data_IF_043526090036
#
_entry.id   IF_043526090036
#
_cell.length_a   1.000
_cell.length_b   1.000
_cell.length_c   1.000
_cell.angle_alpha   90.00
_cell.angle_beta   90.00
_cell.angle_gamma   90.00
#
_symmetry.space_group_name_H-M   'P 1'
#
loop_
_entity.id
_entity.type
_entity.pdbx_description
1 polymer ?
#
# COMPACT_ATOMS: atom_id res chain seq x y z
N UNK A 1 11.70 -6.66 3.49
CA UNK A 1 12.15 -7.00 2.46
C UNK A 1 11.83 -7.89 1.61
N UNK A 2 10.83 -8.27 0.26
CA UNK A 2 10.39 -9.08 -0.69
C UNK A 2 10.88 -9.61 -1.57
N UNK A 3 11.15 -10.57 -1.70
CA UNK A 3 11.88 -11.27 -3.28
C UNK A 3 10.87 -11.43 -4.36
N UNK A 4 10.91 -10.50 -5.09
CA UNK A 4 10.17 -10.69 -6.26
C UNK A 4 10.37 -11.97 -7.08
N UNK A 5 9.01 -12.46 -8.21
CA UNK A 5 9.70 -13.08 -8.77
C UNK A 5 10.07 -12.69 -10.23
N UNK A 6 11.35 -13.98 -10.17
CA UNK A 6 12.44 -13.69 -11.26
C UNK A 6 12.67 -14.89 -12.11
N UNK A 7 13.09 -14.54 -13.36
CA UNK A 7 12.89 -15.61 -14.72
C UNK A 7 14.08 -14.91 -15.20
N UNK A 8 15.69 -15.82 -15.31
CA UNK A 8 16.86 -16.28 -16.13
C UNK A 8 16.44 -16.29 -17.55
N UNK A 9 16.92 -15.52 -18.52
CA UNK A 9 17.06 -15.99 -19.99
C UNK A 9 18.52 -15.34 -20.15
N UNK A 10 19.18 -16.38 -21.39
CA UNK A 10 20.29 -15.61 -21.92
C UNK A 10 20.74 -15.73 -23.01
N UNK A 11 21.24 -14.41 -24.10
CA UNK A 11 21.59 -14.65 -25.27
C UNK A 11 23.20 -14.49 -25.60
N UNK A 12 23.90 -14.91 -26.58
CA UNK A 12 25.19 -15.28 -26.60
C UNK A 12 25.74 -13.89 -26.28
N UNK A 13 25.05 -12.54 -25.74
CA UNK A 13 25.98 -11.56 -25.88
C UNK A 13 25.40 -11.07 -23.93
N UNK A 14 24.27 -11.14 -23.99
CA UNK A 14 23.33 -10.71 -22.89
C UNK A 14 22.81 -11.54 -22.05
N UNK A 15 22.42 -11.27 -20.42
CA UNK A 15 21.68 -12.34 -19.57
C UNK A 15 21.01 -11.02 -19.83
N UNK A 16 19.39 -11.77 -19.78
CA UNK A 16 17.95 -11.33 -19.30
C UNK A 16 17.64 -11.79 -18.42
N UNK A 17 17.10 -10.31 -17.36
CA UNK A 17 16.22 -10.65 -15.92
C UNK A 17 15.26 -10.19 -16.42
N UNK A 18 14.09 -10.83 -16.22
CA UNK A 18 12.54 -10.18 -15.99
C UNK A 18 12.25 -10.59 -14.50
N UNK A 19 11.99 -9.37 -13.87
CA UNK A 19 11.47 -9.35 -12.66
C UNK A 19 10.04 -9.08 -12.62
N UNK A 20 9.53 -9.36 -11.59
CA UNK A 20 7.78 -9.43 -11.73
C UNK A 20 8.17 -8.21 -10.50
N UNK A 21 8.03 -7.28 -10.81
CA UNK A 21 7.60 -5.65 -9.68
C UNK A 21 6.53 -5.25 -9.87
N UNK A 22 5.45 -6.14 -9.58
CA UNK A 22 3.43 -5.55 -9.84
C UNK A 22 4.30 -4.01 -8.39
N UNK A 23 3.27 -2.84 -8.89
CA UNK A 23 2.75 -1.41 -8.02
C UNK A 23 4.30 -0.43 -7.61
N UNK A 24 5.51 -1.01 -8.15
CA UNK A 24 6.63 -0.39 -8.02
C UNK A 24 6.25 1.15 -9.01
N UNK A 25 6.64 2.25 -8.23
CA UNK A 25 7.35 3.62 -8.88
C UNK A 25 8.73 3.18 -9.83
N UNK A 26 8.04 3.79 -10.77
CA UNK A 26 9.92 4.15 -11.81
C UNK A 26 10.96 4.85 -11.00
N UNK A 27 10.70 5.39 -10.16
CA UNK A 27 12.19 6.31 -10.03
C UNK A 27 12.59 6.12 -8.93
N UNK A 28 12.47 4.75 -8.26
CA UNK A 28 13.40 4.27 -7.19
C UNK A 28 13.90 2.56 -7.37
N UNK A 29 14.66 2.75 -8.87
CA UNK A 29 15.31 1.22 -8.91
C UNK A 29 16.51 1.74 -9.06
N UNK A 30 17.69 0.84 -7.86
CA UNK A 30 18.70 0.93 -7.86
C UNK A 30 19.24 -0.31 -8.11
N UNK A 31 20.00 -0.49 -9.04
CA UNK A 31 20.91 -1.43 -9.54
C UNK A 31 22.26 -1.60 -9.53
N UNK A 32 22.76 -2.96 -8.94
CA UNK A 32 23.58 -2.87 -8.27
C UNK A 32 24.41 -4.34 -9.02
N UNK A 33 25.91 -4.13 -9.90
CA UNK A 33 26.82 -5.33 -10.62
C UNK A 33 28.07 -5.03 -10.62
N UNK A 34 28.38 -6.02 -9.74
CA UNK A 34 30.01 -6.28 -9.16
C UNK A 34 30.36 -8.25 -9.67
N UNK A 35 30.32 -8.17 -10.99
CA UNK A 35 31.35 -9.41 -11.43
C UNK A 35 30.08 -10.58 -11.50
N UNK A 36 30.00 -11.56 -10.60
CA UNK A 36 29.37 -12.51 -10.40
C UNK A 36 28.29 -12.15 -9.42
N UNK A 37 28.09 -11.12 -9.00
CA UNK A 37 26.76 -10.51 -7.76
C UNK A 37 25.69 -9.71 -8.30
N UNK A 38 25.05 -9.66 -8.17
CA UNK A 38 23.76 -8.92 -8.97
C UNK A 38 22.42 -8.67 -7.70
N UNK A 39 21.92 -7.37 -7.63
CA UNK A 39 21.89 -6.75 -6.51
C UNK A 39 21.03 -5.48 -7.06
N UNK A 40 19.26 -5.99 -7.39
CA UNK A 40 18.13 -5.41 -7.59
C UNK A 40 17.35 -4.66 -6.46
N UNK A 41 17.22 -3.35 -6.28
CA UNK A 41 16.38 -2.62 -5.08
C UNK A 41 15.55 -1.73 -5.86
N UNK A 42 13.76 -1.93 -5.06
CA UNK A 42 13.00 -1.54 -6.31
C UNK A 42 11.91 -1.28 -4.84
N UNK A 43 11.94 -0.70 -4.03
CA UNK A 43 11.11 -0.71 -2.37
C UNK A 43 9.16 -1.18 -2.96
N UNK A 44 9.07 -2.11 -2.41
CA UNK A 44 9.69 -2.80 -1.46
C UNK A 44 10.80 -4.04 -1.54
N UNK A 45 10.98 -4.09 -3.00
CA UNK A 45 11.50 -5.68 -3.64
C UNK A 45 12.77 -5.76 -3.40
N UNK A 46 13.31 -6.29 -3.30
CA UNK A 46 14.93 -6.64 -3.14
C UNK A 46 15.42 -8.32 -3.37
N UNK A 47 16.36 -7.70 -4.67
CA UNK A 47 16.55 -9.25 -5.25
C UNK A 47 18.37 -9.23 -5.21
N UNK A 48 18.67 -10.34 -4.52
CA UNK A 48 20.58 -10.32 -5.22
C UNK A 48 20.52 -12.49 -5.95
N UNK A 49 21.27 -11.86 -6.58
CA UNK A 49 21.87 -12.90 -7.43
C UNK A 49 22.80 -13.12 -7.21
N UNK A 50 23.61 -14.51 -7.07
CA UNK A 50 25.15 -14.99 -7.46
C UNK A 50 24.74 -15.63 -8.28
N UNK A 51 25.72 -15.33 -9.62
CA UNK A 51 25.60 -15.57 -10.81
C UNK A 51 26.32 -16.39 -11.36
N UNK A 52 26.88 -17.18 -11.94
CA UNK A 52 27.87 -18.75 -12.27
C UNK A 52 28.83 -17.84 -12.96
N UNK A 53 28.54 -17.18 -13.95
CA UNK A 53 29.49 -16.28 -15.01
C UNK A 53 29.52 -15.29 -14.72
N UNK A 54 30.25 -14.26 -15.07
CA UNK A 54 30.55 -12.63 -14.57
C UNK A 54 29.97 -12.06 -15.85
N UNK A 55 29.13 -10.70 -14.96
CA UNK A 55 28.29 -9.71 -15.70
C UNK A 55 29.60 -8.30 -15.85
N UNK A 56 29.02 -7.61 -16.89
CA UNK A 56 29.81 -6.17 -16.51
C UNK A 56 29.03 -5.15 -16.99
N UNK A 57 29.23 -4.23 -15.91
CA UNK A 57 28.47 -2.88 -16.37
C UNK A 57 29.35 -1.97 -17.18
N UNK A 58 29.01 -1.84 -18.41
CA UNK A 58 29.85 -1.62 -19.29
C UNK A 58 28.58 -0.04 -20.03
N UNK A 59 27.48 0.26 -19.71
CA UNK A 59 27.03 0.89 -20.19
C UNK A 59 25.81 1.05 -21.59
N UNK A 60 26.06 -0.85 -21.76
CA UNK A 60 25.18 -1.69 -23.24
C UNK A 60 23.89 -2.26 -21.93
N UNK A 61 23.84 -1.85 -20.95
CA UNK A 61 23.05 -2.03 -20.10
C UNK A 61 21.28 -1.65 -20.79
N UNK A 62 20.87 -2.41 -21.07
CA UNK A 62 19.05 -2.07 -21.30
C UNK A 62 18.30 -2.48 -20.33
N UNK A 63 17.39 -1.67 -19.80
CA UNK A 63 16.14 -1.70 -19.08
C UNK A 63 14.54 -0.99 -19.43
N UNK A 64 13.97 -1.96 -19.42
CA UNK A 64 12.27 -2.07 -19.81
C UNK A 64 11.68 -2.10 -18.98
N UNK A 65 11.10 -1.44 -18.41
CA UNK A 65 9.76 -1.39 -17.43
C UNK A 65 8.39 -1.41 -17.55
N UNK A 66 7.53 -2.72 -18.04
CA UNK A 66 6.25 -2.99 -18.54
C UNK A 66 5.19 -2.68 -17.53
N UNK A 67 4.67 -1.07 -16.99
CA UNK A 67 4.29 -0.93 -16.13
C UNK A 67 2.28 -1.69 -16.11
N UNK A 68 2.28 -1.77 -17.07
CA UNK A 68 0.87 -2.30 -17.06
C UNK A 68 0.99 -4.28 -16.71
N UNK A 69 1.74 -4.70 -17.29
CA UNK A 69 2.03 -5.45 -16.49
C UNK A 69 2.94 -6.33 -15.29
N UNK A 70 3.40 -5.24 -14.48
CA UNK A 70 4.63 -5.13 -13.53
C UNK A 70 5.70 -5.32 -13.70
N UNK A 71 6.28 -6.06 -15.06
CA UNK A 71 7.46 -6.76 -15.17
C UNK A 71 8.60 -5.68 -15.70
N UNK A 72 9.51 -6.00 -15.23
CA UNK A 72 10.30 -5.28 -15.39
C UNK A 72 11.92 -6.33 -16.37
N UNK A 73 12.18 -6.03 -17.20
CA UNK A 73 13.35 -6.35 -17.76
C UNK A 73 14.70 -5.78 -18.43
N UNK A 74 15.23 -6.35 -17.87
CA UNK A 74 17.00 -5.64 -17.51
C UNK A 74 17.48 -6.76 -18.94
N UNK A 75 18.51 -5.80 -19.67
CA UNK A 75 19.56 -6.87 -20.37
C UNK A 75 20.99 -6.58 -19.73
N UNK A 76 21.65 -7.07 -18.88
CA UNK A 76 23.27 -6.94 -18.78
C UNK A 76 24.08 -7.82 -19.88
N UNK A 77 25.08 -7.21 -20.52
CA UNK A 77 25.95 -8.02 -20.94
C UNK A 77 27.15 -8.92 -20.38
N UNK A 78 27.34 -9.95 -20.93
CA UNK A 78 28.04 -10.88 -20.12
C UNK A 78 30.16 -10.33 -20.45
N UNK A 79 30.76 -10.48 -19.41
CA UNK A 79 32.27 -10.01 -19.88
C UNK A 79 32.96 -11.17 -20.47
N UNK A 80 32.37 -11.87 -20.95
CA UNK A 80 32.59 -12.77 -21.81
C UNK A 80 31.39 -13.02 -22.51
N UNK A 81 31.63 -12.67 -24.08
CA UNK A 81 30.37 -13.03 -25.33
C UNK A 81 30.83 -14.43 -25.99
N UNK A 82 29.62 -14.68 -25.96
CA UNK A 82 29.37 -16.40 -26.23
C UNK A 82 29.76 -17.75 -25.19
N UNK A 83 30.14 -16.87 -23.37
CA UNK A 83 29.67 -18.02 -22.60
C UNK A 83 28.62 -18.21 -22.08
N UNK A 84 27.91 -19.40 -21.97
CA UNK A 84 26.57 -19.99 -21.77
C UNK A 84 26.76 -20.47 -20.20
N UNK A 85 25.73 -19.73 -19.41
CA UNK A 85 25.38 -19.63 -17.75
C UNK A 85 24.87 -20.64 -17.89
N UNK A 86 25.62 -21.85 -16.99
CA UNK A 86 24.74 -23.57 -16.61
C UNK A 86 23.85 -23.01 -15.43
N UNK A 87 22.97 -23.74 -15.00
CA UNK A 87 21.71 -23.33 -14.06
C UNK A 87 21.02 -22.13 -13.65
N UNK A 88 20.91 -21.41 -14.69
CA UNK A 88 19.99 -20.34 -14.85
C UNK A 88 18.44 -20.63 -14.05
N UNK A 89 17.97 -22.12 -14.25
CA UNK A 89 16.52 -22.57 -14.02
C UNK A 89 16.79 -22.66 -12.51
N UNK A 90 18.11 -22.91 -11.71
CA UNK A 90 17.76 -23.45 -10.39
C UNK A 90 17.98 -22.09 -9.48
N UNK A 91 17.12 -22.05 -9.13
CA UNK A 91 16.86 -20.36 -9.23
C UNK A 91 17.36 -20.05 -7.51
N UNK A 92 16.79 -21.22 -6.91
CA UNK A 92 17.55 -21.14 -5.15
C UNK A 92 18.97 -21.47 -4.76
N UNK A 93 19.06 -21.79 -5.84
CA UNK A 93 21.53 -21.90 -6.10
C UNK A 93 21.62 -20.41 -6.26
N UNK A 94 20.89 -20.02 -7.08
CA UNK A 94 20.99 -18.12 -7.52
C UNK A 94 20.85 -17.35 -6.44
N UNK A 95 19.94 -17.97 -4.87
CA UNK A 95 19.44 -17.21 -4.14
C UNK A 95 21.01 -17.29 -2.92
N UNK A 96 21.48 -18.55 -2.92
CA UNK A 96 22.05 -19.33 -2.11
C UNK A 96 23.70 -18.36 -2.01
N UNK A 97 23.90 -17.82 -0.76
CA UNK A 97 25.31 -17.42 -0.64
C UNK A 97 26.19 -17.67 -0.98
N UNK A 98 27.44 -17.85 -1.57
CA UNK A 98 28.89 -18.23 -1.65
C UNK A 98 29.18 -18.81 -0.17
N UNK A 99 28.69 -20.01 0.12
CA UNK A 99 29.62 -20.73 1.36
C UNK A 99 28.36 -21.77 2.54
N UNK A 100 27.07 -21.86 1.76
CA UNK A 100 26.24 -22.18 2.42
C UNK A 100 26.02 -23.86 1.56
N UNK A 101 26.77 -24.24 1.71
CA UNK A 101 27.08 -25.74 1.40
C UNK A 101 26.88 -26.58 3.23
N UNK A 102 25.32 -26.76 3.33
CA UNK A 102 25.43 -27.65 4.18
C UNK A 102 25.57 -28.68 4.58
N UNK A 103 26.86 -29.00 4.80
CA UNK A 103 27.32 -30.18 5.89
C UNK A 103 28.91 -30.17 6.41
N UNK A 104 28.66 -29.65 7.86
CA UNK A 104 29.80 -29.48 8.57
C UNK A 104 30.37 -31.36 8.70
N UNK A 105 30.97 -31.71 8.83
CA UNK A 105 31.28 -33.43 9.15
C UNK A 105 31.43 -33.16 10.52
N UNK A 106 30.19 -34.06 11.43
CA UNK A 106 30.43 -34.75 12.70
C UNK A 106 31.55 -35.71 12.79
N UNK A 107 32.61 -35.13 13.04
CA UNK A 107 33.85 -35.65 13.81
C UNK A 107 34.86 -34.83 14.08
N UNK A 108 34.92 -34.14 15.22
CA UNK A 108 36.06 -33.57 15.46
C UNK A 108 37.05 -34.62 16.47
N UNK A 109 38.29 -35.36 15.92
CA UNK A 109 39.00 -36.02 16.85
C UNK A 109 40.13 -34.77 17.73
N UNK A 110 40.11 -35.25 18.74
CA UNK A 110 41.00 -34.27 19.94
C UNK A 110 42.54 -34.07 20.05
N UNK A 111 42.98 -33.06 19.25
CA UNK A 111 44.40 -32.90 19.09
C UNK A 111 44.99 -31.73 19.02
N UNK A 112 45.08 -30.98 20.17
CA UNK A 112 46.20 -30.29 20.80
C UNK A 112 46.67 -29.23 19.33
N UNK A 113 46.41 -27.79 19.42
CA UNK A 113 47.97 -27.12 19.07
C UNK A 113 47.16 -25.46 18.89
N UNK A 114 47.82 -24.96 19.65
CA UNK A 114 48.08 -23.31 19.02
C UNK A 114 47.53 -22.24 18.18
N UNK A 115 47.22 -21.07 18.98
CA UNK A 115 47.45 -19.77 18.92
C UNK A 115 47.26 -19.68 17.51
N UNK A 116 46.20 -18.65 17.01
CA UNK A 116 46.09 -17.32 17.17
C UNK A 116 44.59 -16.78 17.38
N UNK A 117 44.72 -16.14 18.17
CA UNK A 117 43.43 -14.98 17.99
C UNK A 117 43.46 -13.85 16.99
N UNK A 118 43.24 -14.03 16.31
CA UNK A 118 43.03 -12.81 14.78
C UNK A 118 41.48 -12.44 14.98
N UNK A 119 41.70 -11.16 15.80
CA UNK A 119 40.54 -10.34 15.61
C UNK A 119 39.89 -10.18 14.54
N UNK A 120 38.81 -11.22 14.27
CA UNK A 120 37.94 -11.73 13.27
C UNK A 120 36.68 -10.37 13.65
N UNK A 121 37.20 -8.88 12.41
CA UNK A 121 36.18 -8.41 12.56
C UNK A 121 35.08 -9.11 12.12
N UNK A 122 34.11 -8.96 13.05
CA UNK A 122 32.76 -9.65 12.42
C UNK A 122 31.91 -8.78 11.77
N UNK A 123 32.44 -9.27 10.24
CA UNK A 123 31.72 -8.16 9.27
C UNK A 123 30.12 -8.50 9.01
N UNK A 124 29.31 -7.57 9.90
CA UNK A 124 27.92 -7.32 10.09
C UNK A 124 27.40 -8.48 8.91
N UNK A 125 26.98 -9.28 9.19
CA UNK A 125 26.05 -10.41 8.02
C UNK A 125 24.88 -9.64 7.48
N UNK A 126 25.10 -8.79 6.55
CA UNK A 126 24.07 -8.51 5.84
C UNK A 126 23.18 -9.40 5.14
N UNK A 127 23.36 -10.62 4.89
CA UNK A 127 22.14 -11.70 4.82
C UNK A 127 21.30 -11.89 5.02
N UNK A 128 19.98 -11.75 4.98
CA UNK A 128 18.70 -11.84 4.82
C UNK A 128 18.85 -12.91 4.07
N UNK A 129 17.87 -14.00 4.76
CA UNK A 129 17.44 -15.41 4.16
C UNK A 129 16.64 -14.62 2.88
N UNK A 130 16.48 -15.67 1.89
CA UNK A 130 15.52 -14.96 0.85
C UNK A 130 14.48 -16.39 0.58
N UNK A 131 14.00 -16.06 0.78
CA UNK A 131 12.43 -17.29 0.38
C UNK A 131 12.14 -16.84 -1.03
N UNK A 132 11.71 -18.11 -1.59
CA UNK A 132 11.40 -17.83 -3.02
C UNK A 132 9.80 -18.18 -3.28
N UNK A 133 9.52 -16.96 -3.72
CA UNK A 133 7.83 -16.64 -4.24
C UNK A 133 7.59 -18.10 -4.64
N UNK A 134 6.06 -18.34 -3.65
CA UNK A 134 5.44 -19.55 -4.27
C UNK A 134 4.22 -18.50 -4.51
N UNK A 135 3.65 -18.47 -5.81
CA UNK A 135 2.14 -17.95 -6.03
C UNK A 135 1.07 -19.06 -4.98
N UNK A 136 0.18 -18.26 -4.20
CA UNK A 136 -0.73 -18.53 -3.86
C UNK A 136 -1.65 -18.94 -4.80
N UNK A 137 -2.40 -20.61 -4.18
CA UNK A 137 -2.76 -21.17 -4.85
C UNK A 137 -4.37 -20.60 -5.28
N UNK A 138 -5.51 -20.71 -6.11
CA UNK A 138 -6.79 -20.20 -6.02
C UNK A 138 -7.53 -20.37 -4.80
N UNK A 139 -7.27 -21.72 -4.28
CA UNK A 139 -8.01 -22.46 -3.25
C UNK A 139 -7.42 -21.80 -1.84
N UNK A 140 -6.49 -21.46 -1.88
CA UNK A 140 -6.05 -20.16 -0.46
C UNK A 140 -6.14 -19.12 -0.81
N UNK A 141 -6.59 -18.72 -1.97
CA UNK A 141 -6.76 -16.97 -2.08
C UNK A 141 -8.45 -16.94 -1.36
N UNK A 142 -9.30 -18.15 -1.97
CA UNK A 142 -10.68 -18.07 -1.59
C UNK A 142 -11.05 -18.05 -0.31
N UNK A 143 -10.27 -19.11 0.33
CA UNK A 143 -10.17 -19.33 2.24
C UNK A 143 -9.98 -17.58 2.62
N UNK A 144 -8.89 -16.58 2.16
CA UNK A 144 -8.64 -15.33 2.99
C UNK A 144 -10.35 -14.23 2.70
N UNK A 145 -9.72 -13.51 4.03
CA UNK A 145 -11.05 -12.90 3.82
C UNK A 145 -10.88 -11.86 3.33
N UNK A 146 -11.94 -11.18 2.29
CA UNK A 146 -11.88 -10.29 1.38
C UNK A 146 -11.83 -8.85 2.15
N UNK A 147 -11.77 -7.91 1.33
CA UNK A 147 -11.50 -6.24 1.71
C UNK A 147 -11.43 -5.49 0.66
N UNK A 148 -11.38 -4.65 0.34
CA UNK A 148 -10.88 -3.11 -0.31
C UNK A 148 -12.71 -3.10 -0.73
N UNK A 149 -12.67 -1.93 -2.67
CA UNK A 149 -13.86 -1.97 -2.98
C UNK A 149 -15.06 -3.32 -3.35
N UNK A 150 -15.81 -2.95 -2.95
CA UNK A 150 -17.00 -4.09 -3.10
C UNK A 150 -16.36 -5.76 -2.27
N UNK A 151 -15.54 -5.61 -1.37
CA UNK A 151 -14.87 -7.05 -1.25
C UNK A 151 -14.71 -7.65 -2.17
N UNK A 152 -14.20 -7.32 -3.39
CA UNK A 152 -13.52 -7.82 -3.89
C UNK A 152 -12.00 -8.31 -4.00
N UNK A 153 -11.20 -7.78 -3.27
CA UNK A 153 -9.72 -7.47 -3.29
C UNK A 153 -9.20 -8.81 -1.64
N UNK A 154 -8.11 -9.63 -2.22
CA UNK A 154 -7.29 -10.16 -1.56
C UNK A 154 -6.34 -10.25 -1.21
N UNK A 155 -4.97 -11.18 -0.50
CA UNK A 155 -4.07 -11.32 -0.65
C UNK A 155 -2.88 -10.05 -1.13
N UNK A 156 -3.52 -8.62 -1.44
CA UNK A 156 -2.61 -7.58 -1.39
C UNK A 156 -1.67 -7.67 -0.05
N UNK A 157 -2.57 -7.52 1.10
CA UNK A 157 -1.71 -6.74 2.47
C UNK A 157 -0.55 -8.00 2.75
N UNK A 158 -0.69 -9.58 2.54
CA UNK A 158 0.03 -10.92 2.78
C UNK A 158 1.75 -10.60 1.84
N UNK A 159 1.37 -9.87 0.63
CA UNK A 159 2.05 -9.39 0.49
C UNK A 159 3.34 -8.13 0.67
N UNK A 160 2.71 -7.37 1.06
CA UNK A 160 3.28 -5.75 1.85
C UNK A 160 3.69 -5.13 3.08
N UNK A 161 3.21 -6.42 4.07
CA UNK A 161 3.06 -6.20 5.36
C UNK A 161 3.90 -5.45 6.06
N UNK A 162 5.50 -5.38 5.92
CA UNK A 162 6.41 -4.18 6.29
C UNK A 162 5.89 -2.66 6.37
N UNK A 163 5.01 -2.28 4.64
CA UNK A 163 4.68 -0.90 4.74
C UNK A 163 3.44 -0.84 5.13
N UNK A 164 2.68 -2.02 5.20
CA UNK A 164 1.04 -1.55 5.29
C UNK A 164 0.66 -1.56 7.53
N UNK A 165 1.95 -1.74 8.35
CA UNK A 165 1.50 -1.44 9.52
C UNK A 165 1.33 0.31 9.74
N UNK A 166 1.82 0.66 8.70
CA UNK A 166 1.67 2.44 8.95
C UNK A 166 0.66 2.81 8.67
N UNK A 167 -0.60 2.02 7.43
CA UNK A 167 -1.51 2.70 6.82
C UNK A 167 -2.83 2.11 7.40
N UNK A 168 -3.14 0.74 8.14
CA UNK A 168 -3.97 0.31 8.48
C UNK A 168 -3.91 -0.53 9.77
N UNK A 169 -4.78 -0.50 11.07
CA UNK A 169 -4.90 -0.76 11.86
C UNK A 169 -4.84 -2.48 12.59
N UNK A 170 -5.13 -3.05 11.71
CA UNK A 170 -5.76 -4.38 11.40
C UNK A 170 -3.92 -5.09 11.42
N UNK A 171 -3.82 -5.89 12.22
CA UNK A 171 -2.44 -6.80 12.30
C UNK A 171 -2.07 -7.94 11.26
N UNK A 172 -3.37 -8.15 11.08
CA UNK A 172 -3.66 -9.51 10.27
C UNK A 172 -4.52 -9.26 9.37
N UNK A 173 -5.12 -8.38 8.06
CA UNK A 173 -6.25 -8.53 7.42
C UNK A 173 -6.63 -9.70 6.75
N UNK A 174 -5.89 -10.78 6.23
CA UNK A 174 -6.22 -11.65 5.46
C UNK A 174 -7.11 -13.01 6.55
N UNK A 175 -6.70 -12.73 7.81
CA UNK A 175 -6.92 -13.75 8.60
C UNK A 175 -8.00 -13.34 9.54
N UNK A 176 -8.40 -11.65 9.75
CA UNK A 176 -9.70 -11.59 10.57
C UNK A 176 -10.95 -11.71 9.75
N UNK A 177 -11.63 -11.84 10.26
CA UNK A 177 -13.05 -11.60 9.69
C UNK A 177 -13.77 -10.29 9.86
N UNK A 178 -14.97 -10.26 9.40
CA UNK A 178 -15.22 -9.36 9.58
C UNK A 178 -15.87 -8.42 10.96
N UNK A 179 -16.64 -9.38 11.61
CA UNK A 179 -16.84 -9.83 12.83
C UNK A 179 -15.45 -9.31 14.25
N UNK A 180 -14.57 -9.72 13.87
CA UNK A 180 -13.33 -9.43 14.43
C UNK A 180 -12.72 -8.34 14.01
N UNK A 181 -12.59 -7.61 12.97
CA UNK A 181 -12.06 -6.47 12.57
C UNK A 181 -13.28 -5.33 13.47
N UNK A 182 -14.55 -5.63 13.49
CA UNK A 182 -15.52 -4.64 13.91
C UNK A 182 -14.90 -4.64 15.50
N UNK A 183 -14.74 -6.08 16.20
CA UNK A 183 -14.37 -5.69 17.97
C UNK A 183 -13.21 -5.23 17.98
N UNK A 184 -12.15 -5.73 17.27
CA UNK A 184 -11.06 -4.97 17.73
C UNK A 184 -10.97 -3.46 17.34
N UNK A 185 -11.82 -3.13 16.76
CA UNK A 185 -11.92 -1.42 16.64
C UNK A 185 -12.56 -0.96 17.43
N UNK A 186 -13.58 -1.53 18.07
CA UNK A 186 -14.52 -0.88 19.02
C UNK A 186 -13.61 -0.70 20.05
N UNK A 187 -12.91 -1.76 20.59
CA UNK A 187 -11.69 -1.58 21.41
C UNK A 187 -10.54 -0.85 21.87
N UNK A 188 -9.88 -0.86 20.31
CA UNK A 188 -9.47 0.29 19.61
C UNK A 188 -9.34 1.87 20.01
N UNK A 189 -10.74 2.02 19.46
CA UNK A 189 -11.72 3.24 19.52
C UNK A 189 -11.81 3.55 21.30
N UNK A 190 -12.26 2.74 22.29
CA UNK A 190 -12.46 2.74 23.27
C UNK A 190 -11.01 3.02 24.28
N UNK A 191 -10.17 2.69 23.81
CA UNK A 191 -8.94 2.87 24.28
C UNK A 191 -8.16 4.10 24.02
N UNK A 192 -8.35 4.70 22.70
CA UNK A 192 -7.98 6.08 21.96
C UNK A 192 -8.60 6.91 22.96
N UNK A 193 -9.90 6.81 23.29
CA UNK A 193 -11.07 7.89 23.70
C UNK A 193 -10.76 9.28 24.86
N UNK A 194 -9.56 10.25 24.82
CA UNK A 194 -9.32 10.36 26.39
C UNK A 194 -10.52 11.70 26.13
N UNK A 195 -11.36 11.70 27.86
CA UNK A 195 -12.52 12.17 28.24
C UNK A 195 -11.88 13.72 28.24
N UNK A 196 -10.60 13.87 28.83
CA UNK A 196 -9.77 15.07 29.19
C UNK A 196 -9.79 16.19 28.17
N UNK A 197 -8.98 15.47 26.35
CA UNK A 197 -8.80 15.70 25.50
C UNK A 197 -10.34 16.29 24.99
N UNK A 198 -11.09 15.56 25.18
CA UNK A 198 -12.71 15.86 24.34
C UNK A 198 -13.45 17.21 24.97
N UNK A 199 -13.06 17.57 26.28
CA UNK A 199 -13.64 18.47 27.32
C UNK A 199 -12.62 19.79 27.23
N UNK A 200 -11.68 19.89 26.99
CA UNK A 200 -10.88 21.02 26.72
C UNK A 200 -11.53 21.59 25.12
N UNK A 201 -11.31 20.18 23.91
CA UNK A 201 -11.96 20.79 23.15
C UNK A 201 -13.47 21.64 22.97
N UNK A 202 -14.45 20.85 24.27
CA UNK A 202 -15.57 21.53 24.47
C UNK A 202 -15.84 22.57 25.26
N UNK A 203 -14.55 22.96 25.97
CA UNK A 203 -15.08 24.62 26.88
C UNK A 203 -13.98 25.65 26.15
N UNK A 204 -13.14 25.03 25.24
CA UNK A 204 -12.67 25.93 24.71
C UNK A 204 -12.26 26.02 22.94
N UNK A 205 -13.25 26.07 22.60
CA UNK A 205 -14.13 25.99 21.35
C UNK A 205 -13.47 26.68 20.28
N UNK A 206 -12.37 28.40 20.79
CA UNK A 206 -12.92 29.33 19.70
C UNK A 206 -11.77 29.01 18.10
N UNK A 207 -11.31 28.03 18.42
CA UNK A 207 -10.81 27.55 17.14
C UNK A 207 -11.60 26.29 16.14
N UNK A 208 -12.17 25.95 17.17
CA UNK A 208 -12.95 24.94 16.39
C UNK A 208 -14.37 26.10 16.09
N UNK A 209 -15.03 26.85 16.44
CA UNK A 209 -15.69 28.12 15.65
C UNK A 209 -15.08 28.46 14.48
N UNK A 210 -13.92 29.13 14.28
CA UNK A 210 -13.87 29.39 12.93
C UNK A 210 -13.52 28.32 12.35
N UNK A 211 -13.37 27.24 12.39
CA UNK A 211 -13.17 25.96 11.64
C UNK A 211 -14.71 25.77 11.03
N UNK A 212 -15.98 26.14 11.27
CA UNK A 212 -17.02 25.79 11.84
C UNK A 212 -17.67 27.18 10.71
N UNK A 213 -17.17 28.25 10.64
CA UNK A 213 -17.46 29.46 9.88
C UNK A 213 -16.97 28.81 8.01
N UNK A 214 -15.84 28.11 8.06
CA UNK A 214 -15.20 27.67 6.66
C UNK A 214 -16.31 27.65 5.98
N UNK A 215 -16.26 27.35 4.73
CA UNK A 215 -17.29 27.37 3.73
C UNK A 215 -16.09 26.74 2.23
N UNK A 216 -16.56 25.33 2.63
CA UNK A 216 -16.00 24.50 1.52
C UNK A 216 -16.50 24.84 -0.21
N UNK A 217 -16.05 24.26 -0.73
CA UNK A 217 -15.86 24.48 -2.13
C UNK A 217 -16.98 23.85 -2.94
N UNK A 218 -17.66 22.44 -2.02
CA UNK A 218 -18.62 22.01 -2.75
C UNK A 218 -20.19 23.08 -2.88
N UNK A 219 -20.31 24.47 -1.99
CA UNK A 219 -21.34 25.12 -1.89
C UNK A 219 -21.55 25.37 -3.23
N UNK A 220 -20.51 25.74 -4.76
CA UNK A 220 -20.27 26.23 -5.49
C UNK A 220 -19.36 25.16 -6.51
N UNK A 221 -19.86 24.51 -7.39
CA UNK A 221 -19.82 23.76 -8.43
C UNK A 221 -18.41 24.70 -9.12
N UNK A 222 -17.26 24.42 -8.70
CA UNK A 222 -16.02 24.47 -9.81
C UNK A 222 -16.01 24.13 -10.72
N UNK A 223 -15.66 24.45 -12.37
CA UNK A 223 -15.16 23.81 -13.21
C UNK A 223 -14.24 22.51 -12.75
N UNK A 224 -14.20 21.55 -13.74
CA UNK A 224 -12.62 20.90 -13.47
C UNK A 224 -11.46 20.98 -14.27
N UNK A 225 -10.57 20.45 -13.12
CA UNK A 225 -9.44 21.09 -13.71
C UNK A 225 -8.25 20.12 -14.49
N UNK A 226 -7.40 20.59 -15.75
CA UNK A 226 -6.74 19.66 -16.66
C UNK A 226 -6.31 18.92 -15.68
N UNK A 227 -5.96 18.67 -14.46
CA UNK A 227 -5.07 18.12 -13.79
C UNK A 227 -6.19 16.43 -13.47
N UNK A 228 -7.17 17.08 -13.44
CA UNK A 228 -8.41 15.72 -12.73
C UNK A 228 -8.91 15.16 -14.14
N UNK A 229 -8.74 15.94 -15.34
CA UNK A 229 -9.05 15.34 -16.90
C UNK A 229 -7.84 14.44 -17.01
N UNK A 230 -6.52 14.92 -16.80
CA UNK A 230 -5.24 13.67 -17.36
C UNK A 230 -5.36 12.41 -16.25
N UNK A 231 -6.01 12.63 -14.78
CA UNK A 231 -5.72 11.73 -13.76
C UNK A 231 -7.14 10.58 -14.44
N UNK A 232 -8.39 11.13 -14.95
CA UNK A 232 -9.30 10.50 -15.37
C UNK A 232 -8.81 9.03 -16.83
N UNK A 233 -8.39 10.21 -17.46
CA UNK A 233 -7.20 9.14 -18.88
C UNK A 233 -6.32 8.11 -18.17
N UNK A 234 -5.68 7.94 -16.84
CA UNK A 234 -4.86 7.30 -16.78
C UNK A 234 -5.65 5.92 -16.16
N UNK A 235 -7.25 6.14 -15.79
CA UNK A 235 -7.86 5.34 -15.43
C UNK A 235 -8.31 3.94 -16.01
N UNK A 236 -7.81 2.98 -16.12
CA UNK A 236 -9.20 1.77 -16.73
C UNK A 236 -10.44 1.53 -17.13
N UNK A 237 -11.31 1.72 -18.15
CA UNK A 237 -12.50 1.89 -18.16
C UNK A 237 -13.02 -0.31 -17.76
N UNK A 238 -13.20 0.35 -16.55
CA UNK A 238 -13.84 -1.12 -15.69
C UNK A 238 -15.20 -1.13 -15.67
N UNK A 239 -15.93 -1.75 -16.03
CA UNK A 239 -17.53 -2.12 -15.57
C UNK A 239 -17.27 -3.11 -14.19
N UNK A 240 -18.14 -2.80 -13.28
CA UNK A 240 -17.90 -3.30 -11.78
C UNK A 240 -19.56 -3.82 -11.99
N UNK A 241 -19.64 -5.46 -11.87
CA UNK A 241 -21.10 -6.27 -12.01
C UNK A 241 -20.98 -6.36 -9.92
N UNK A 242 -21.89 -5.57 -9.45
CA UNK A 242 -22.29 -5.92 -8.05
C UNK A 242 -23.05 -6.00 -7.89
N UNK A 243 -23.16 -6.82 -7.10
CA UNK A 243 -24.70 -7.98 -6.55
C UNK A 243 -25.18 -6.39 -5.75
N UNK A 244 -26.66 -7.03 -5.09
CA UNK A 244 -27.29 -5.98 -4.47
C UNK A 244 -26.54 -5.67 -2.96
N UNK A 245 -25.97 -6.74 -2.76
CA UNK A 245 -25.24 -6.73 -0.97
C UNK A 245 -23.74 -6.17 -1.26
N UNK A 246 -23.28 -6.29 -2.49
CA UNK A 246 -22.07 -5.33 -2.30
C UNK A 246 -22.43 -4.45 -2.81
N UNK A 247 -23.20 -3.78 -3.83
CA UNK A 247 -23.70 -1.87 -3.89
C UNK A 247 -23.89 -1.42 -2.52
N UNK A 248 -25.15 -2.22 -2.11
CA UNK A 248 -25.38 -1.67 -0.94
C UNK A 248 -23.58 -1.25 -0.01
N UNK A 249 -23.04 -2.59 0.18
CA UNK A 249 -21.79 -1.97 0.69
C UNK A 249 -20.88 -0.88 0.49
N UNK A 250 -21.18 -0.96 -0.79
CA UNK A 250 -20.05 0.14 -1.50
C UNK A 250 -20.27 1.25 -1.40
N UNK A 251 -22.08 1.48 -1.39
CA UNK A 251 -22.28 2.90 -0.58
C UNK A 251 -22.52 3.22 0.56
N UNK A 252 -22.26 2.54 1.59
CA UNK A 252 -21.95 2.92 3.01
C UNK A 252 -20.39 2.92 3.00
N UNK A 253 -19.92 2.45 2.36
CA UNK A 253 -18.54 2.78 2.40
C UNK A 253 -18.06 4.05 2.13
N UNK A 254 -18.53 4.65 0.31
CA UNK A 254 -18.38 5.74 0.22
C UNK A 254 -18.53 6.75 0.76
N UNK A 255 -19.90 6.74 1.67
CA UNK A 255 -20.46 7.57 2.57
C UNK A 255 -19.22 8.15 3.79
N UNK A 256 -18.63 6.65 4.46
CA UNK A 256 -17.72 6.69 5.24
C UNK A 256 -16.20 7.49 5.24
N UNK A 257 -15.82 7.11 3.55
CA UNK A 257 -14.71 7.67 3.03
C UNK A 257 -14.83 9.26 3.02
N UNK A 258 -16.34 9.80 2.48
CA UNK A 258 -16.98 10.97 2.46
C UNK A 258 -17.05 11.64 3.39
N UNK A 259 -17.15 11.30 4.61
CA UNK A 259 -17.22 11.85 5.98
C UNK A 259 -15.89 12.26 6.51
N UNK A 260 -15.44 11.45 6.67
CA UNK A 260 -13.57 11.68 6.68
C UNK A 260 -13.16 12.75 6.23
N UNK A 261 -12.87 13.13 4.74
CA UNK A 261 -12.41 14.01 3.55
C UNK A 261 -13.39 15.02 4.50
N UNK A 262 -14.70 15.23 4.52
CA UNK A 262 -15.13 16.62 5.01
C UNK A 262 -15.24 17.14 6.40
N UNK A 263 -14.70 16.22 7.30
CA UNK A 263 -14.35 16.49 8.52
C UNK A 263 -12.61 16.97 7.66
N UNK A 264 -11.63 16.33 7.07
CA UNK A 264 -10.43 16.87 6.56
C UNK A 264 -10.36 18.28 6.02
N UNK A 265 -11.18 18.37 5.13
CA UNK A 265 -11.49 20.10 4.53
C UNK A 265 -11.66 21.20 5.05
N UNK A 266 -12.42 20.51 6.17
CA UNK A 266 -12.98 21.80 7.34
C UNK A 266 -12.24 21.85 8.41
N UNK A 267 -11.20 20.83 8.98
CA UNK A 267 -10.14 20.97 9.68
C UNK A 267 -9.04 21.64 9.22
N UNK A 268 -8.64 21.74 7.66
CA UNK A 268 -7.37 22.23 6.82
C UNK A 268 -8.11 23.68 6.68
N UNK A 269 -9.00 24.12 6.79
CA UNK A 269 -9.87 25.06 5.70
C UNK A 269 -9.64 25.34 4.51
N UNK A 270 -9.53 24.08 3.78
CA UNK A 270 -9.64 23.13 2.30
C UNK A 270 -7.93 23.19 1.64
N UNK A 271 -7.25 23.26 2.48
CA UNK A 271 -5.66 22.79 2.28
C UNK A 271 -5.17 21.92 3.03
N UNK A 272 -4.65 21.29 1.78
CA UNK A 272 -4.11 19.45 2.68
C UNK A 272 -3.19 20.12 3.08
N UNK A 273 -2.31 18.53 4.07
CA UNK A 273 -1.46 19.66 4.62
C UNK A 273 -0.83 17.56 4.70
N UNK A 274 0.14 17.62 5.38
CA UNK A 274 1.17 16.15 5.71
C UNK A 274 0.48 15.31 6.43
N UNK A 275 -0.39 15.88 7.15
CA UNK A 275 -1.37 14.89 8.16
C UNK A 275 -2.68 14.63 7.71
N UNK A 276 -3.39 15.17 6.21
CA UNK A 276 -4.21 15.10 5.34
C UNK A 276 -4.24 13.45 5.19
N UNK A 277 -3.32 12.82 4.73
CA UNK A 277 -3.13 11.57 4.18
C UNK A 277 -4.02 10.42 5.77
N UNK A 278 -3.47 10.87 6.82
CA UNK A 278 -3.53 9.85 8.19
C UNK A 278 -5.16 10.60 8.96
N UNK A 279 -5.56 11.88 8.40
CA UNK A 279 -6.88 12.09 8.94
C UNK A 279 -7.70 11.30 8.23
N UNK A 280 -7.81 11.42 6.80
CA UNK A 280 -8.92 10.44 6.13
C UNK A 280 -8.97 9.65 7.09
N UNK A 281 -7.45 8.64 6.28
CA UNK A 281 -7.36 7.06 6.74
C UNK A 281 -8.40 6.67 7.95
N UNK A 282 -7.46 7.28 9.28
CA UNK A 282 -8.38 7.56 10.25
C UNK A 282 -9.20 7.86 11.01
N UNK A 283 -10.08 8.13 10.11
CA UNK A 283 -11.61 8.87 10.33
C UNK A 283 -12.63 8.00 9.42
N UNK A 284 -11.75 7.22 8.06
CA UNK A 284 -12.79 5.96 7.37
C UNK A 284 -12.44 4.93 8.24
N UNK A 285 -13.22 4.55 9.21
CA UNK A 285 -12.99 2.71 9.47
C UNK A 285 -13.04 1.69 8.31
N UNK A 286 -13.99 2.43 7.03
CA UNK A 286 -13.36 1.25 5.54
C UNK A 286 -11.73 1.25 5.21
N UNK A 287 -11.05 2.28 5.32
CA UNK A 287 -9.66 2.51 5.45
C UNK A 287 -9.08 1.59 5.64
N UNK A 288 -8.86 2.25 7.81
CA UNK A 288 -7.58 1.37 8.55
C UNK A 288 -8.13 0.75 8.79
N UNK A 289 -9.48 0.22 9.27
CA UNK A 289 -10.31 -0.88 9.48
C UNK A 289 -10.82 -2.19 8.63
N UNK A 290 -10.89 -1.94 7.39
CA UNK A 290 -11.44 -2.44 6.17
C UNK A 290 -12.64 -3.30 6.69
N UNK A 291 -13.55 -1.80 7.76
CA UNK A 291 -14.57 -2.45 7.68
C UNK A 291 -16.15 -2.39 6.81
N UNK A 292 -17.11 -3.78 7.21
CA UNK A 292 -17.68 -3.41 6.29
C UNK A 292 -19.35 -3.24 7.27
N UNK A 293 -19.87 -1.81 6.73
CA UNK A 293 -21.19 -1.70 7.08
C UNK A 293 -21.96 -2.51 7.22
N UNK A 294 -23.23 -2.64 8.19
CA UNK A 294 -24.50 -3.00 7.38
C UNK A 294 -25.67 -1.93 7.47
N UNK A 295 -25.31 -0.82 8.31
CA UNK A 295 -26.61 0.13 8.04
C UNK A 295 -25.96 1.97 8.19
N UNK A 296 -26.71 3.12 7.55
CA UNK A 296 -25.74 4.18 7.48
C UNK A 296 -25.68 4.76 9.09
N UNK A 297 -26.45 4.26 10.01
CA UNK A 297 -26.63 4.30 11.57
C UNK A 297 -24.85 4.19 11.93
N UNK A 298 -24.58 2.83 11.66
CA UNK A 298 -23.08 2.20 11.52
C UNK A 298 -21.97 2.64 11.61
N UNK A 299 -22.51 3.49 10.34
CA UNK A 299 -21.45 4.70 9.32
C UNK A 299 -20.96 5.69 10.49
N UNK A 300 -22.23 6.16 10.33
CA UNK A 300 -22.22 7.57 11.26
C UNK A 300 -21.50 7.58 12.90
N UNK A 301 -22.45 6.45 13.39
CA UNK A 301 -21.26 6.22 14.76
C UNK A 301 -19.95 5.89 14.90
N UNK A 302 -19.87 5.28 13.72
CA UNK A 302 -17.98 5.06 13.50
C UNK A 302 -17.60 6.10 13.49
N UNK A 303 -18.16 6.86 12.22
CA UNK A 303 -17.17 7.85 11.90
C UNK A 303 -17.23 9.31 13.22
N UNK A 304 -18.30 9.24 13.75
CA UNK A 304 -18.31 10.24 14.83
C UNK A 304 -17.81 9.95 15.70
N UNK A 305 -17.30 8.42 16.45
CA UNK A 305 -16.70 7.90 17.48
C UNK A 305 -15.18 8.71 17.47
N UNK A 306 -14.62 8.25 15.68
CA UNK A 306 -13.48 8.20 15.32
C UNK A 306 -12.44 9.48 15.76
N UNK A 307 -13.78 10.70 14.89
CA UNK A 307 -13.92 12.36 14.97
C UNK A 307 -13.27 12.37 16.86
N UNK A 308 -13.63 11.76 17.84
CA UNK A 308 -13.77 12.08 19.04
C UNK A 308 -13.15 11.50 19.68
N UNK A 309 -11.90 10.34 18.75
CA UNK A 309 -11.13 9.94 19.49
C UNK A 309 -9.64 10.41 19.30
N UNK A 310 -9.29 10.63 17.80
CA UNK A 310 -8.23 10.65 17.27
C UNK A 310 -7.68 11.98 16.36
N UNK A 311 -8.35 12.83 15.79
CA UNK A 311 -7.93 13.71 15.20
C UNK A 311 -7.64 15.00 16.31
N UNK A 312 -7.02 16.26 16.22
CA UNK A 312 -6.45 17.49 16.03
C UNK A 312 -7.53 18.25 17.19
N UNK A 313 -8.70 18.03 16.40
CA UNK A 313 -10.15 18.89 16.85
C UNK A 313 -11.20 17.85 17.47
N UNK A 314 -11.74 17.20 18.45
CA UNK A 314 -12.43 16.32 18.89
C UNK A 314 -13.79 16.78 19.35
N UNK A 315 -14.24 17.50 18.46
CA UNK A 315 -15.68 18.13 18.39
C UNK A 315 -16.66 17.47 17.99
N UNK A 316 -18.16 17.31 18.71
CA UNK A 316 -19.12 16.78 18.07
C UNK A 316 -19.91 17.75 17.11
N UNK A 317 -19.92 19.14 17.36
CA UNK A 317 -20.00 20.06 16.23
C UNK A 317 -19.47 20.01 14.45
N UNK A 318 -18.29 19.84 14.60
CA UNK A 318 -17.37 19.01 13.77
C UNK A 318 -17.97 17.58 12.67
N UNK A 319 -18.50 16.71 13.50
CA UNK A 319 -18.96 15.17 13.00
C UNK A 319 -20.34 15.99 12.34
N UNK A 320 -21.03 16.94 13.08
CA UNK A 320 -21.97 17.48 12.73
C UNK A 320 -22.44 18.11 11.25
N UNK A 321 -21.34 18.98 11.39
CA UNK A 321 -20.85 19.64 10.24
C UNK A 321 -20.57 18.95 8.81
N UNK A 322 -19.96 17.47 8.82
CA UNK A 322 -18.96 16.90 8.40
C UNK A 322 -20.27 16.22 7.49
N UNK A 323 -20.70 15.59 8.50
CA UNK A 323 -22.50 14.83 7.11
C UNK A 323 -23.67 16.14 6.70
N UNK A 324 -23.27 17.42 7.29
CA UNK A 324 -24.45 18.01 6.26
C UNK A 324 -23.70 18.65 5.31
N UNK A 325 -22.12 18.34 5.41
CA UNK A 325 -21.42 18.66 4.01
C UNK A 325 -21.39 17.28 2.70
N UNK A 326 -21.59 16.46 3.75
CA UNK A 326 -21.53 15.25 3.03
C UNK A 326 -22.71 15.01 2.06
N UNK A 327 -23.82 15.23 2.64
CA UNK A 327 -25.38 15.29 1.99
C UNK A 327 -25.14 16.42 1.42
N UNK A 328 -24.87 17.63 1.28
CA UNK A 328 -24.36 18.56 0.36
C UNK A 328 -24.01 18.04 -0.98
N UNK A 329 -22.57 16.93 -0.97
CA UNK A 329 -22.05 16.74 -1.73
C UNK A 329 -22.99 15.37 -2.93
N UNK A 330 -23.62 15.32 -1.86
CA UNK A 330 -24.61 13.88 -2.54
C UNK A 330 -25.65 14.44 -3.41
N UNK A 331 -25.70 15.46 -3.42
CA UNK A 331 -27.37 16.27 -3.33
C UNK A 331 -26.93 16.94 -4.77
N UNK A 332 -25.22 17.64 -4.58
CA UNK A 332 -24.96 17.85 -5.66
C UNK A 332 -24.51 17.48 -7.28
N UNK A 333 -24.86 15.89 -6.90
CA UNK A 333 -24.54 14.98 -7.81
C UNK A 333 -23.14 14.02 -7.73
N UNK A 334 -23.31 13.32 -8.75
CA UNK A 334 -22.06 12.29 -9.21
C UNK A 334 -21.20 13.29 -9.26
N UNK A 335 -20.61 14.19 -10.26
CA UNK A 335 -19.49 14.84 -10.52
C UNK A 335 -19.00 15.50 -9.05
N UNK A 336 -19.72 16.17 -8.45
CA UNK A 336 -19.37 16.42 -7.08
C UNK A 336 -18.33 15.90 -6.09
N UNK A 337 -19.01 14.43 -6.34
CA UNK A 337 -18.33 13.16 -5.57
C UNK A 337 -17.58 12.82 -5.84
N UNK A 338 -17.04 12.74 -7.46
CA UNK A 338 -15.86 12.15 -8.52
C UNK A 338 -15.13 13.42 -7.85
N UNK A 339 -15.23 14.22 -7.99
CA UNK A 339 -13.94 15.69 -7.44
C UNK A 339 -13.59 15.23 -5.88
N UNK A 340 -14.36 15.43 -4.93
CA UNK A 340 -13.92 14.31 -3.79
C UNK A 340 -13.35 12.98 -3.72
N UNK A 341 -13.81 12.68 -4.48
CA UNK A 341 -12.79 11.35 -4.21
C UNK A 341 -11.52 11.54 -5.22
N UNK A 342 -11.46 12.32 -6.71
CA UNK A 342 -10.17 12.88 -7.25
C UNK A 342 -9.26 13.38 -6.10
N UNK A 343 -9.80 14.39 -5.43
CA UNK A 343 -9.08 15.11 -4.18
C UNK A 343 -8.42 14.30 -3.49
N UNK A 344 -9.08 13.17 -2.77
CA UNK A 344 -8.19 12.13 -2.06
C UNK A 344 -7.83 11.14 -2.67
N UNK A 345 -7.59 10.84 -3.77
CA UNK A 345 -6.40 10.40 -4.77
C UNK A 345 -5.71 11.39 -4.85
N UNK A 346 -5.47 12.31 -4.64
CA UNK A 346 -4.03 13.14 -5.11
C UNK A 346 -3.73 12.70 -3.51
N UNK A 347 -4.35 13.35 -2.57
CA UNK A 347 -3.78 13.15 -1.50
C UNK A 347 -2.94 12.02 -0.57
N UNK A 348 -3.34 10.76 -1.07
CA UNK A 348 -2.68 9.41 -1.09
C UNK A 348 -1.80 9.11 -1.59
N UNK A 349 -1.82 9.63 -3.25
CA UNK A 349 -0.56 9.64 -4.19
C UNK A 349 0.92 10.06 -3.66
N UNK A 350 0.67 11.22 -3.23
CA UNK A 350 1.69 11.90 -2.57
C UNK A 350 2.17 11.58 -1.57
N UNK A 351 1.50 10.48 -0.74
CA UNK A 351 2.25 9.84 0.77
C UNK A 351 2.43 8.10 0.53
N UNK A 352 3.75 8.08 0.88
CA UNK A 352 4.22 6.80 0.46
C UNK A 352 3.65 5.28 0.92
N UNK A 353 2.94 5.54 2.03
CA UNK A 353 2.21 4.41 2.41
C UNK A 353 0.97 4.33 2.06
N UNK A 354 -0.04 5.92 2.02
CA UNK A 354 -1.29 5.40 1.42
C UNK A 354 -2.03 5.20 -0.08
N UNK A 355 -0.65 5.26 -0.87
CA UNK A 355 -0.99 5.31 -2.10
C UNK A 355 -1.91 4.12 -2.31
N UNK A 356 -1.92 2.64 -1.47
CA UNK A 356 -2.31 1.60 -1.82
C UNK A 356 -3.37 1.55 -1.59
N UNK A 357 -4.04 2.48 -0.58
CA UNK A 357 -5.61 3.04 -0.13
C UNK A 357 -6.48 3.29 -1.97
N UNK A 358 -5.86 3.92 -2.90
CA UNK A 358 -5.86 3.68 -4.08
C UNK A 358 -6.68 2.95 -4.95
N UNK A 359 -5.45 2.13 -5.03
CA UNK A 359 -5.83 1.12 -5.38
C UNK A 359 -6.79 -0.14 -4.95
N UNK A 360 -6.93 -0.18 -3.50
CA UNK A 360 -7.59 -0.89 -3.23
C UNK A 360 -9.18 -0.22 -2.62
N UNK A 361 -9.35 1.00 -3.16
CA UNK A 361 -10.73 1.39 -2.82
C UNK A 361 -10.70 3.05 -3.80
N UNK A 362 -9.95 3.67 -3.57
CA UNK A 362 -10.57 5.19 -4.19
C UNK A 362 -10.18 5.39 -5.93
N UNK A 363 -9.52 4.80 -6.60
CA UNK A 363 -9.90 4.21 -7.93
C UNK A 363 -10.86 3.71 -8.90
N UNK A 364 -11.29 2.85 -7.94
CA UNK A 364 -12.28 1.46 -8.75
C UNK A 364 -13.59 2.61 -8.11
N UNK A 365 -13.55 3.51 -6.51
CA UNK A 365 -15.12 4.63 -6.73
C UNK A 365 -14.94 5.12 -7.60
N UNK A 366 -13.74 6.08 -8.32
CA UNK A 366 -13.81 7.06 -9.38
C UNK A 366 -14.47 6.69 -10.69
N UNK A 367 -13.76 5.15 -10.88
CA UNK A 367 -14.18 4.52 -12.13
C UNK A 367 -16.11 4.07 -12.26
N UNK A 368 -15.99 3.17 -10.78
CA UNK A 368 -17.81 2.84 -10.36
C UNK A 368 -18.58 4.49 -10.41
N UNK A 369 -18.61 5.28 -9.88
CA UNK A 369 -19.56 6.72 -9.67
C UNK A 369 -19.85 7.62 -10.84
N UNK A 370 -18.86 7.23 -11.79
CA UNK A 370 -19.27 7.38 -13.01
C UNK A 370 -20.06 6.95 -13.91
N UNK A 371 -20.55 5.76 -13.61
CA UNK A 371 -21.57 4.59 -14.12
C UNK A 371 -22.52 4.20 -13.22
N UNK A 372 -22.63 4.39 -12.27
CA UNK A 372 -24.26 4.45 -11.24
C UNK A 372 -25.20 5.43 -12.04
N UNK A 373 -26.03 4.82 -11.96
CA UNK A 373 -27.80 5.68 -12.63
C UNK A 373 -27.88 5.85 -11.02
#
# INVERSE_FOLDING_TARGET
MITPAFDLSQDPEYLILNIRVPYTRTSEFDLYIDGTDFKFYAKPYFLRLTLPGRIVEDGREKAKFDIDKGLFTLWVPKETAGEHFEGLQMLTSLLAPKGSRSAKPLVEDVSTGNENCEEDEEEFDWQVEQEVYMESSEEELRSLQKYGFGNQRSGVFARLQEELSDVIDIKNPEGTTAAERRQARLEAESSAFSPDHYLADLFEDDEIQRLLKFRPWWKQLSTSTEEEGEQLRKFTNCSYLLDKASRRQAWLSLIDILLAYCYEVRSTEGEHNVESPWTIRKLSGTLCWLETYSSLIEVLVSFGRRVLCYPLYRHFTLVSAAVRDTIKILQSGRACVLKCLLNIHKVFRENDPAYILNDLYITDYCIWIQKVK
#
